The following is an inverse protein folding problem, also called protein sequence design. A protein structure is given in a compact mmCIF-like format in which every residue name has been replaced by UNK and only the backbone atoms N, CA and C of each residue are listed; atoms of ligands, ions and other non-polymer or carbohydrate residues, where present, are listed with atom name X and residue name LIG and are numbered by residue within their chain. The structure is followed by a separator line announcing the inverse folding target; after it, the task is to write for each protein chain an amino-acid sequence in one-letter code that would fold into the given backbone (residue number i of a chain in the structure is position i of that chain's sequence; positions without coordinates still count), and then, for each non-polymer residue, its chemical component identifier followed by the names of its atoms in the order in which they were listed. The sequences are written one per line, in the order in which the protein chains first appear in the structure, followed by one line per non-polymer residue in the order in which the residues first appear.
data_IF_658266223625
#
_entry.id   IF_658266223625
#
_cell.length_a   1.000
_cell.length_b   1.000
_cell.length_c   1.000
_cell.angle_alpha   90.00
_cell.angle_beta   90.00
_cell.angle_gamma   90.00
#
_symmetry.space_group_name_H-M   'P 1'
#
loop_
_entity.id
_entity.type
_entity.pdbx_description
1 polymer ?
#
# COMPACT_ATOMS: atom_id res chain seq x y z
N UNK A 1 4.46 -10.92 28.84
CA UNK A 1 4.87 -10.55 27.77
C UNK A 1 3.92 -9.11 27.24
N UNK A 2 4.79 -8.29 26.91
CA UNK A 2 3.13 -7.37 26.85
C UNK A 2 2.88 -7.89 25.20
N UNK A 3 1.60 -8.36 25.36
CA UNK A 3 0.74 -8.61 24.09
C UNK A 3 0.07 -7.52 23.70
N UNK A 4 0.54 -6.88 22.64
CA UNK A 4 -0.17 -5.48 21.64
C UNK A 4 -1.44 -6.03 21.15
N UNK A 5 -2.09 -6.02 22.50
CA UNK A 5 -3.77 -6.12 21.58
C UNK A 5 -4.30 -5.78 20.30
N UNK A 6 -4.17 -4.36 20.28
CA UNK A 6 -4.01 -3.50 18.90
C UNK A 6 -2.81 -1.96 19.07
N UNK A 7 -2.64 -1.80 17.53
CA UNK A 7 -2.16 -0.95 17.20
C UNK A 7 -3.21 0.13 16.74
N UNK A 8 -3.04 1.72 17.69
CA UNK A 8 -3.99 2.17 17.38
C UNK A 8 -3.60 4.05 17.35
N UNK A 9 -1.77 3.92 17.40
CA UNK A 9 -1.41 5.05 17.29
C UNK A 9 -0.30 5.17 16.66
N UNK A 10 -0.30 6.28 16.20
CA UNK A 10 1.56 6.10 15.38
C UNK A 10 2.59 5.48 15.93
N UNK A 11 2.75 6.18 17.46
CA UNK A 11 3.77 5.45 18.12
C UNK A 11 3.48 3.76 18.55
N UNK A 12 2.55 3.70 18.58
CA UNK A 12 2.14 1.90 18.67
C UNK A 12 2.75 0.96 17.35
N UNK A 13 2.33 1.99 15.84
CA UNK A 13 2.59 1.40 15.11
C UNK A 13 4.38 1.16 14.25
N UNK A 14 5.49 2.85 14.87
CA UNK A 14 6.42 2.41 14.68
C UNK A 14 7.10 1.52 16.07
N UNK A 15 6.36 1.06 17.24
CA UNK A 15 7.09 0.14 17.99
C UNK A 15 6.09 -1.03 17.88
N UNK A 16 5.41 -1.52 16.85
CA UNK A 16 5.20 -2.81 16.29
C UNK A 16 5.96 -3.22 14.99
N UNK A 17 6.77 -2.00 14.12
CA UNK A 17 7.67 -2.36 13.09
C UNK A 17 9.03 -2.18 13.82
N UNK A 18 9.25 -2.30 14.65
CA UNK A 18 10.56 -2.16 15.28
C UNK A 18 10.72 -3.45 16.06
N UNK A 19 9.66 -4.17 17.12
CA UNK A 19 9.64 -5.51 16.98
C UNK A 19 9.43 -6.31 15.96
N UNK A 20 9.15 -6.24 14.62
CA UNK A 20 8.86 -6.79 13.86
C UNK A 20 10.39 -7.43 13.17
N UNK A 21 11.09 -5.99 13.31
CA UNK A 21 12.41 -6.21 12.66
C UNK A 21 13.18 -7.26 13.84
N UNK A 22 13.01 -6.73 14.84
CA UNK A 22 14.00 -7.76 15.59
C UNK A 22 13.66 -9.20 15.77
N UNK A 23 12.68 -9.61 15.58
CA UNK A 23 11.66 -10.94 15.35
C UNK A 23 11.57 -11.54 14.15
N UNK A 24 12.41 -10.93 12.74
CA UNK A 24 12.11 -11.25 11.58
C UNK A 24 12.74 -12.32 10.72
N UNK A 25 13.83 -12.66 11.57
CA UNK A 25 14.04 -14.18 11.53
C UNK A 25 13.81 -15.37 12.35
N UNK A 26 12.49 -14.90 13.35
CA UNK A 26 12.20 -16.27 14.28
C UNK A 26 11.79 -17.41 13.15
N UNK A 27 12.41 -18.48 14.04
CA UNK A 27 12.42 -20.27 13.55
C UNK A 27 10.81 -20.29 13.41
N UNK A 28 10.35 -20.85 12.47
CA UNK A 28 8.67 -21.43 12.57
C UNK A 28 8.69 -22.30 13.59
N UNK A 29 7.09 -21.72 14.59
CA UNK A 29 7.06 -22.48 15.71
C UNK A 29 8.05 -22.18 16.98
N UNK A 30 8.42 -21.27 17.39
CA UNK A 30 9.14 -20.33 18.24
C UNK A 30 7.67 -19.61 18.80
N UNK A 31 7.74 -19.05 19.96
CA UNK A 31 6.82 -17.78 20.14
C UNK A 31 7.06 -16.76 19.41
N UNK A 32 8.37 -16.55 19.38
CA UNK A 32 8.45 -15.08 18.42
C UNK A 32 7.77 -15.35 16.78
N UNK A 33 7.58 -16.65 16.42
CA UNK A 33 7.20 -16.60 15.13
C UNK A 33 6.01 -16.53 15.37
N UNK A 34 5.30 -16.93 16.28
CA UNK A 34 3.91 -16.22 16.66
C UNK A 34 3.68 -15.12 16.77
N UNK A 35 4.63 -14.67 17.82
CA UNK A 35 4.13 -12.86 17.88
C UNK A 35 4.83 -12.03 16.69
N UNK A 36 5.30 -12.65 15.51
CA UNK A 36 5.44 -11.93 14.26
C UNK A 36 4.52 -12.35 13.50
N UNK A 37 3.77 -13.08 13.69
CA UNK A 37 2.46 -13.11 12.46
C UNK A 37 1.51 -12.28 13.58
N UNK A 38 1.19 -12.21 14.71
CA UNK A 38 0.26 -11.67 15.04
C UNK A 38 0.79 -9.99 14.56
N UNK A 39 1.75 -9.78 14.53
CA UNK A 39 2.46 -8.22 14.64
C UNK A 39 2.17 -7.76 13.39
N UNK A 40 2.18 -8.75 12.18
CA UNK A 40 2.17 -7.85 10.80
C UNK A 40 0.94 -7.84 10.58
N UNK A 41 -0.53 -8.69 11.06
CA UNK A 41 -1.91 -9.01 10.83
C UNK A 41 -2.24 -7.69 11.22
N UNK A 42 -1.71 -7.01 12.78
CA UNK A 42 -1.98 -5.94 13.39
C UNK A 42 -1.34 -4.64 12.29
N UNK A 43 -0.16 -4.61 12.05
CA UNK A 43 0.51 -3.43 11.30
C UNK A 43 -0.28 -3.58 10.12
N UNK A 44 -1.15 -4.31 9.05
CA UNK A 44 -1.67 -4.61 8.27
C UNK A 44 -3.22 -3.92 8.13
N UNK A 45 -3.68 -4.00 9.27
CA UNK A 45 -5.46 -3.72 9.43
C UNK A 45 -4.94 -1.57 9.75
N UNK A 46 -3.67 -1.41 10.71
CA UNK A 46 -3.56 0.06 11.11
C UNK A 46 -3.39 0.80 9.46
N UNK A 47 -2.66 0.26 8.57
CA UNK A 47 -2.40 0.69 7.62
C UNK A 47 -3.50 1.16 6.50
N UNK A 48 -4.36 -0.28 6.51
CA UNK A 48 -5.57 -0.13 6.00
C UNK A 48 -6.57 0.93 6.18
N UNK A 49 -6.53 1.55 7.22
CA UNK A 49 -7.02 2.48 7.88
C UNK A 49 -6.53 3.47 7.86
N UNK A 50 -4.86 3.97 7.33
CA UNK A 50 -4.14 5.21 8.23
C UNK A 50 -3.91 5.70 6.38
N UNK A 51 -3.28 4.44 5.78
CA UNK A 51 -2.38 4.45 4.81
C UNK A 51 -3.55 4.07 3.45
N UNK A 52 -4.50 4.04 3.24
CA UNK A 52 -5.40 3.63 1.82
C UNK A 52 -4.79 3.76 0.85
N UNK A 53 -4.39 2.67 -0.15
CA UNK A 53 -3.63 2.78 -1.20
C UNK A 53 -4.76 3.67 -2.39
N UNK A 54 -5.07 4.64 -2.25
CA UNK A 54 -5.84 5.55 -3.60
C UNK A 54 -5.72 5.13 -4.76
N UNK A 55 -6.50 4.43 -5.49
CA UNK A 55 -6.32 4.14 -6.91
C UNK A 55 -5.54 5.28 -7.97
N UNK A 56 -4.27 5.05 -8.34
CA UNK A 56 -3.76 5.94 -9.56
C UNK A 56 -4.92 6.61 -9.83
N UNK A 57 -4.80 8.17 -9.85
CA UNK A 57 -5.50 9.22 -10.11
C UNK A 57 -4.93 9.05 -11.65
N UNK A 58 -6.41 9.56 -12.11
CA UNK A 58 -6.43 9.12 -13.91
C UNK A 58 -5.58 9.76 -14.66
N UNK A 59 -5.00 10.77 -14.35
CA UNK A 59 -3.54 11.10 -14.94
C UNK A 59 -2.82 9.99 -14.44
N UNK A 60 -2.48 10.02 -13.59
CA UNK A 60 -1.04 8.88 -13.06
C UNK A 60 -1.42 7.58 -13.32
N UNK A 61 -2.82 7.33 -13.79
CA UNK A 61 -3.12 5.97 -14.52
C UNK A 61 -2.24 6.11 -16.20
N UNK A 62 -3.31 7.10 -16.65
CA UNK A 62 -2.43 7.62 -18.17
C UNK A 62 -0.54 7.54 -18.03
N UNK A 63 0.13 8.42 -17.03
CA UNK A 63 1.11 8.54 -17.05
C UNK A 63 1.95 6.82 -17.01
N UNK A 64 1.71 6.31 -16.07
CA UNK A 64 1.71 4.63 -16.58
C UNK A 64 1.46 3.84 -17.71
N UNK A 65 0.17 4.24 -18.74
CA UNK A 65 0.59 3.84 -19.53
C UNK A 65 1.17 4.18 -20.96
N UNK A 66 1.67 5.41 -20.48
CA UNK A 66 2.74 6.35 -21.25
C UNK A 66 3.96 5.65 -21.32
N UNK A 67 4.38 5.57 -20.03
CA UNK A 67 5.55 5.02 -19.77
C UNK A 67 5.89 3.57 -20.51
N UNK A 68 4.96 2.82 -20.27
CA UNK A 68 4.97 1.07 -20.53
C UNK A 68 4.47 0.77 -22.01
N UNK A 69 4.36 1.93 -22.79
CA UNK A 69 3.64 2.21 -24.40
C UNK A 69 4.84 2.98 -24.93
N UNK A 70 5.66 3.96 -24.39
CA UNK A 70 6.72 4.72 -24.86
C UNK A 70 6.12 5.89 -25.97
N UNK A 71 4.81 6.00 -25.65
CA UNK A 71 4.17 7.32 -26.26
C UNK A 71 4.51 8.08 -25.71
N UNK A 72 4.49 9.49 -26.35
CA UNK A 72 4.72 10.66 -26.24
C UNK A 72 3.24 11.58 -26.13
N UNK A 73 3.05 12.50 -25.38
CA UNK A 73 1.62 12.78 -24.36
C UNK A 73 1.14 13.92 -25.70
N UNK A 74 1.77 13.79 -27.04
CA UNK A 74 1.22 14.60 -28.36
C UNK A 74 0.67 13.50 -29.10
N UNK A 75 0.81 12.26 -28.98
CA UNK A 75 0.08 11.14 -29.75
C UNK A 75 -1.75 10.98 -29.22
N UNK A 76 -2.11 11.21 -28.23
CA UNK A 76 -3.10 11.20 -27.79
C UNK A 76 -4.36 12.21 -27.73
N UNK A 77 -3.99 13.09 -29.65
CA UNK A 77 -4.76 14.38 -29.56
C UNK A 77 -5.97 13.86 -30.22
N UNK A 78 -6.06 12.99 -30.99
CA UNK A 78 -6.71 12.69 -31.80
C UNK A 78 -8.16 12.02 -31.10
N UNK A 79 -7.99 11.31 -29.74
CA UNK A 79 -9.17 10.59 -29.09
C UNK A 79 -9.82 11.57 -28.19
N UNK A 80 -9.64 12.77 -28.51
CA UNK A 80 -10.63 13.45 -27.10
C UNK A 80 -11.77 14.55 -28.40
N UNK A 81 -11.56 14.42 -29.45
CA UNK A 81 -12.55 15.36 -30.70
C UNK A 81 -13.91 14.94 -30.90
N UNK A 82 -14.09 13.51 -30.75
CA UNK A 82 -15.34 12.38 -31.08
C UNK A 82 -16.19 12.59 -29.97
N UNK A 83 -16.43 13.05 -28.89
CA UNK A 83 -17.80 12.91 -27.94
C UNK A 83 -19.21 14.05 -28.31
N UNK A 84 -18.33 15.34 -28.94
CA UNK A 84 -19.25 16.38 -28.64
C UNK A 84 -20.70 16.43 -29.85
N UNK A 85 -20.48 15.75 -30.69
CA UNK A 85 -21.74 15.96 -31.94
C UNK A 85 -22.11 14.74 -32.41
N UNK A 86 -23.62 14.74 -31.69
CA UNK A 86 -24.90 13.85 -32.48
C UNK A 86 -25.73 14.33 -31.79
N UNK A 87 -26.66 15.12 -31.78
CA UNK A 87 -28.07 15.21 -31.87
C UNK A 87 -28.89 15.25 -30.85
#
# INVERSE_FOLDING_TARGET
MANVESIRTEEDYEAALARIHEIFHAAPGTPESDELESLVDLVEEYEDKHYPIDPPSPSAAIEYHMDQTGKAPTDLTPLIEKHDKVS
#
